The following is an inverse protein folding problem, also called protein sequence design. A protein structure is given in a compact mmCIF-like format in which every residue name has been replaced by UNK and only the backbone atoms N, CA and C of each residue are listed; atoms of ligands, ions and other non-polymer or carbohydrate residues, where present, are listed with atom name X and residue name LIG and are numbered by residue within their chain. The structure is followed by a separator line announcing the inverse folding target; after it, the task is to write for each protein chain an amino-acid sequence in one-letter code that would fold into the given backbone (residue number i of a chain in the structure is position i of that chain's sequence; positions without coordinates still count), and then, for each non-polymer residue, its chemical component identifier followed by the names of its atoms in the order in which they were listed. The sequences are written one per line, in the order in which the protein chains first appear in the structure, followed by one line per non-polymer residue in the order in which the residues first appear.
data_IF_479603538402
#
_entry.id   IF_479603538402
#
_cell.length_a   1.000
_cell.length_b   1.000
_cell.length_c   1.000
_cell.angle_alpha   90.00
_cell.angle_beta   90.00
_cell.angle_gamma   90.00
#
_symmetry.space_group_name_H-M   'P 1'
#
loop_
_entity.id
_entity.type
_entity.pdbx_description
1 polymer ?
#
# COMPACT_ATOMS: atom_id res chain seq x y z
N UNK A 1 -6.98 0.54 2.13
CA UNK A 1 -8.42 1.48 1.23
C UNK A 1 -9.14 2.77 1.32
N UNK A 2 -9.33 3.75 2.64
CA UNK A 2 -9.98 5.05 2.70
C UNK A 2 -8.87 6.10 2.42
N UNK A 3 -7.75 6.17 2.63
CA UNK A 3 -6.84 6.61 1.47
C UNK A 3 -7.09 6.98 0.21
N UNK A 4 -6.91 5.53 -0.45
CA UNK A 4 -6.80 5.60 -1.57
C UNK A 4 -8.26 5.77 -2.25
N UNK A 5 -9.44 5.64 -1.46
CA UNK A 5 -10.99 6.15 -1.89
C UNK A 5 -10.69 7.76 -2.10
N UNK A 6 -10.19 8.59 -0.79
CA UNK A 6 -9.46 9.78 -1.17
C UNK A 6 -9.07 10.79 -2.17
N UNK A 7 -7.80 9.84 -2.50
CA UNK A 7 -7.05 10.39 -3.80
C UNK A 7 -8.15 10.00 -5.13
N UNK A 8 -8.73 8.55 -4.92
CA UNK A 8 -9.96 8.34 -6.34
C UNK A 8 -10.85 9.61 -5.98
N UNK A 9 -11.41 10.09 -5.36
CA UNK A 9 -12.21 11.12 -5.35
C UNK A 9 -11.83 12.50 -5.88
N UNK A 10 -11.11 13.11 -5.30
CA UNK A 10 -10.26 14.29 -5.47
C UNK A 10 -9.80 13.88 -7.13
N UNK A 11 -9.69 13.17 -7.60
CA UNK A 11 -8.86 12.88 -8.70
C UNK A 11 -10.07 12.70 -10.02
N UNK A 12 -11.23 12.24 -9.09
CA UNK A 12 -12.56 12.27 -10.20
C UNK A 12 -12.88 13.74 -10.28
N UNK A 13 -12.54 14.65 -8.81
CA UNK A 13 -13.25 16.22 -8.88
C UNK A 13 -12.57 16.82 -9.99
N UNK A 14 -11.00 16.52 -10.09
CA UNK A 14 -9.84 16.97 -10.75
C UNK A 14 -10.46 17.09 -12.65
N UNK A 15 -10.70 16.04 -13.00
CA UNK A 15 -11.17 15.83 -14.12
C UNK A 15 -12.60 16.19 -14.58
N UNK A 16 -13.43 16.56 -13.42
CA UNK A 16 -14.75 17.61 -13.73
C UNK A 16 -14.04 19.17 -13.93
N UNK A 17 -12.75 19.73 -13.00
CA UNK A 17 -12.29 21.02 -13.31
C UNK A 17 -13.20 21.60 -12.21
N UNK A 18 -13.55 23.32 -12.44
CA UNK A 18 -14.47 24.36 -11.97
C UNK A 18 -15.63 23.49 -11.50
N UNK A 19 -16.30 22.88 -12.44
CA UNK A 19 -17.78 22.37 -12.66
C UNK A 19 -18.03 21.00 -11.50
N UNK A 20 -16.79 20.61 -11.49
CA UNK A 20 -16.71 19.49 -10.13
C UNK A 20 -17.26 19.91 -9.07
N UNK A 21 -16.68 21.09 -8.49
CA UNK A 21 -17.35 21.87 -7.03
C UNK A 21 -18.67 22.08 -6.56
N UNK A 22 -19.23 22.42 -8.29
CA UNK A 22 -20.82 22.79 -8.24
C UNK A 22 -21.41 21.35 -8.13
N UNK A 23 -22.92 21.79 -7.19
CA UNK A 23 -23.94 20.70 -7.09
C UNK A 23 -24.61 19.72 -8.50
N UNK A 24 -24.19 20.42 -9.71
CA UNK A 24 -24.67 19.57 -10.33
C UNK A 24 -24.12 18.12 -11.15
N UNK A 25 -22.55 17.93 -10.48
CA UNK A 25 -21.79 16.61 -10.19
C UNK A 25 -22.20 15.91 -9.00
N UNK A 26 -22.15 14.84 -8.68
CA UNK A 26 -22.05 13.90 -7.59
C UNK A 26 -20.74 14.22 -6.50
N UNK A 27 -19.89 14.75 -7.69
CA UNK A 27 -18.57 13.92 -7.59
C UNK A 27 -17.45 15.21 -5.84
N UNK A 28 -18.38 16.45 -5.76
CA UNK A 28 -18.38 17.45 -4.72
C UNK A 28 -18.62 16.64 -3.48
N UNK A 29 -19.76 15.69 -3.48
CA UNK A 29 -20.27 14.92 -1.99
C UNK A 29 -19.81 13.49 -2.24
N UNK A 30 -19.16 13.31 -3.13
CA UNK A 30 -18.12 12.10 -3.26
C UNK A 30 -16.55 12.37 -2.12
N UNK A 31 -15.94 13.53 -2.61
CA UNK A 31 -14.90 14.02 -2.16
C UNK A 31 -15.27 14.24 -0.49
N UNK A 32 -16.32 14.25 0.10
CA UNK A 32 -16.82 14.84 1.11
C UNK A 32 -17.26 13.50 2.07
N UNK A 33 -17.72 12.51 1.43
CA UNK A 33 -18.30 11.63 1.85
C UNK A 33 -16.90 10.40 1.88
N UNK A 34 -15.81 10.40 1.00
CA UNK A 34 -14.95 9.98 1.12
C UNK A 34 -13.96 10.34 2.32
N UNK A 35 -13.87 11.62 2.53
CA UNK A 35 -12.99 11.88 3.72
C UNK A 35 -13.49 11.47 5.18
N UNK A 36 -14.09 11.18 5.21
CA UNK A 36 -14.95 11.09 6.86
C UNK A 36 -14.00 9.14 6.94
N UNK A 37 -14.23 8.74 6.05
CA UNK A 37 -13.37 7.30 5.58
C UNK A 37 -12.00 7.22 6.76
N UNK A 38 -11.35 8.01 6.36
CA UNK A 38 -9.72 8.20 7.47
C UNK A 38 -9.82 8.88 8.36
N UNK A 39 -11.33 8.86 9.14
CA UNK A 39 -11.02 9.94 10.61
C UNK A 39 -12.31 8.90 11.58
N UNK A 40 -12.88 8.37 11.03
CA UNK A 40 -14.33 7.47 11.89
C UNK A 40 -13.69 5.85 12.02
N UNK A 41 -14.15 5.40 12.67
CA UNK A 41 -13.79 4.09 13.45
C UNK A 41 -12.22 3.74 13.29
N UNK A 42 -11.67 4.55 14.02
CA UNK A 42 -9.74 4.31 13.72
C UNK A 42 -9.55 5.20 12.75
N UNK A 43 -8.44 6.30 12.73
CA UNK A 43 -8.23 6.99 12.04
C UNK A 43 -6.69 5.86 11.08
N UNK A 44 -6.35 6.69 10.34
CA UNK A 44 -5.41 5.66 9.17
C UNK A 44 -3.97 5.58 9.56
N UNK A 45 -3.46 6.25 10.78
CA UNK A 45 -2.59 6.05 11.54
C UNK A 45 -2.74 4.95 12.66
N UNK A 46 -4.26 4.58 13.25
CA UNK A 46 -4.53 3.88 14.01
C UNK A 46 -4.73 2.34 13.43
N UNK A 47 -5.24 2.41 12.17
CA UNK A 47 -5.37 1.42 11.31
C UNK A 47 -3.60 0.82 11.14
N UNK A 48 -2.47 1.30 10.74
CA UNK A 48 -1.40 0.95 10.74
C UNK A 48 -0.51 0.21 11.84
N UNK A 49 -0.95 0.70 13.19
CA UNK A 49 -0.63 0.52 14.17
C UNK A 49 -1.38 -0.86 14.49
N UNK A 50 -2.46 -1.53 14.00
CA UNK A 50 -3.38 -1.97 13.96
C UNK A 50 -2.39 -3.18 13.06
N UNK A 51 -2.44 -3.21 11.93
CA UNK A 51 -2.04 -3.76 10.75
C UNK A 51 -0.21 -3.97 10.98
N UNK A 52 0.68 -3.34 11.49
CA UNK A 52 1.80 -3.80 11.59
C UNK A 52 1.67 -4.67 13.11
N UNK A 53 1.03 -5.43 13.72
CA UNK A 53 0.56 -6.73 14.46
C UNK A 53 1.04 -7.74 13.86
N UNK A 54 -0.06 -7.83 12.56
CA UNK A 54 -0.05 -8.88 11.67
C UNK A 54 0.92 -9.16 10.85
N UNK A 55 2.02 -7.83 10.46
CA UNK A 55 3.23 -8.05 9.67
C UNK A 55 4.14 -8.75 10.95
N UNK A 56 4.66 -8.81 11.83
CA UNK A 56 5.00 -8.66 12.96
C UNK A 56 4.81 -10.40 13.25
N UNK A 57 3.65 -10.32 13.57
CA UNK A 57 3.14 -12.07 14.10
C UNK A 57 3.36 -13.18 12.54
N UNK A 58 3.55 -12.49 11.15
CA UNK A 58 4.07 -13.36 10.34
C UNK A 58 2.60 -13.65 9.58
N UNK A 59 1.41 -13.77 9.92
CA UNK A 59 0.24 -13.67 9.13
C UNK A 59 -0.08 -13.03 7.72
N UNK A 60 0.35 -12.34 7.70
CA UNK A 60 0.36 -11.91 6.33
C UNK A 60 1.51 -12.45 5.29
N UNK A 61 2.36 -12.33 5.97
CA UNK A 61 3.22 -13.59 4.88
C UNK A 61 2.89 -14.82 5.14
N UNK A 62 2.61 -15.31 5.89
CA UNK A 62 2.08 -16.16 5.24
C UNK A 62 1.23 -16.64 4.30
N UNK A 63 0.39 -15.84 4.46
CA UNK A 63 -0.70 -15.22 3.47
C UNK A 63 -0.80 -15.25 1.84
N UNK A 64 0.14 -14.44 1.86
CA UNK A 64 1.24 -13.91 0.74
C UNK A 64 1.81 -15.15 0.07
N UNK A 65 2.60 -15.76 0.82
CA UNK A 65 3.56 -17.47 0.13
C UNK A 65 2.03 -18.52 0.05
N UNK A 66 1.14 -18.68 0.29
CA UNK A 66 -0.16 -18.87 -0.03
C UNK A 66 -0.74 -18.71 -1.29
N UNK A 67 -0.59 -16.85 -1.71
CA UNK A 67 -0.65 -17.19 -3.00
C UNK A 67 0.08 -17.14 -4.07
N UNK A 68 1.24 -17.10 -3.26
CA UNK A 68 2.58 -17.21 -4.23
C UNK A 68 2.54 -18.95 -5.02
N UNK A 69 2.15 -19.84 -3.82
CA UNK A 69 1.99 -21.03 -4.33
C UNK A 69 0.76 -21.60 -5.62
N UNK A 70 -0.25 -20.40 -5.90
CA UNK A 70 -1.41 -21.27 -6.55
C UNK A 70 -0.71 -20.96 -8.07
N UNK A 71 -0.92 -22.20 -8.64
CA UNK A 71 -0.66 -22.56 -10.19
C UNK A 71 -1.41 -21.01 -11.12
N UNK A 72 -0.97 -20.33 -11.48
CA UNK A 72 -1.43 -19.56 -12.86
C UNK A 72 -0.57 -19.71 -14.31
N UNK A 73 -1.65 -19.43 -15.28
CA UNK A 73 -1.30 -19.14 -16.54
C UNK A 73 -0.29 -19.01 -16.80
N UNK A 74 0.46 -19.25 -18.05
CA UNK A 74 1.90 -19.02 -18.01
C UNK A 74 1.95 -17.30 -18.36
N UNK A 75 0.88 -17.23 -18.70
CA UNK A 75 1.09 -15.45 -19.01
C UNK A 75 0.92 -14.51 -18.02
N UNK A 76 0.83 -15.09 -16.68
CA UNK A 76 0.75 -14.33 -15.70
C UNK A 76 2.35 -14.40 -15.00
N UNK A 77 3.26 -15.46 -15.40
CA UNK A 77 3.88 -15.59 -14.45
C UNK A 77 4.88 -14.66 -14.53
N UNK A 78 5.03 -13.76 -15.35
CA UNK A 78 6.00 -12.54 -14.87
C UNK A 78 5.87 -11.36 -14.16
N UNK A 79 4.25 -11.28 -14.27
CA UNK A 79 3.61 -10.27 -12.80
C UNK A 79 3.72 -11.09 -11.93
N UNK A 80 3.51 -12.66 -11.78
CA UNK A 80 3.43 -13.06 -10.56
C UNK A 80 5.30 -13.46 -9.70
N UNK A 81 6.64 -13.00 -10.46
CA UNK A 81 7.16 -13.51 -10.34
C UNK A 81 7.76 -11.64 -9.91
N UNK A 82 7.27 -10.11 -10.61
CA UNK A 82 7.41 -9.25 -10.29
C UNK A 82 6.88 -9.11 -8.55
N UNK A 83 5.52 -9.57 -8.31
CA UNK A 83 4.80 -9.94 -6.72
C UNK A 83 5.72 -10.86 -5.81
N UNK A 84 6.56 -11.57 -6.25
CA UNK A 84 7.40 -12.60 -5.56
C UNK A 84 8.71 -11.56 -4.78
N UNK A 85 9.30 -11.27 -6.30
CA UNK A 85 10.53 -9.88 -5.96
C UNK A 85 10.20 -8.74 -5.06
N UNK A 86 8.92 -8.31 -5.33
CA UNK A 86 8.42 -7.29 -4.31
C UNK A 86 8.37 -8.14 -2.75
N UNK A 87 7.74 -8.87 -2.64
CA UNK A 87 7.92 -10.05 -1.53
C UNK A 87 9.22 -10.07 -0.40
N UNK A 88 10.08 -10.45 -1.60
CA UNK A 88 11.80 -10.47 -1.05
C UNK A 88 11.92 -9.50 -0.52
N UNK A 89 11.97 -8.05 -1.37
CA UNK A 89 12.05 -6.41 -1.00
C UNK A 89 11.77 -6.11 0.28
N UNK A 90 10.49 -6.60 0.75
CA UNK A 90 9.40 -6.22 1.83
C UNK A 90 10.71 -7.03 3.09
N UNK A 91 10.36 -8.55 2.94
CA UNK A 91 11.49 -8.97 3.83
C UNK A 91 12.73 -8.55 3.89
N UNK A 92 13.54 -7.95 3.38
CA UNK A 92 14.73 -7.42 3.50
C UNK A 92 14.26 -6.13 4.48
N UNK A 93 13.15 -5.41 3.80
CA UNK A 93 13.28 -4.11 4.58
C UNK A 93 12.74 -4.39 5.91
N UNK A 94 11.87 -5.31 6.42
CA UNK A 94 11.57 -5.80 7.66
C UNK A 94 12.74 -6.02 8.50
N UNK A 95 13.85 -6.95 7.65
CA UNK A 95 14.83 -7.51 8.21
C UNK A 95 15.21 -5.77 8.90
N UNK A 96 15.59 -5.14 7.88
CA UNK A 96 16.77 -3.23 8.16
C UNK A 96 15.48 -2.55 9.60
N UNK A 97 14.66 -3.15 9.02
CA UNK A 97 13.71 -1.81 10.48
C UNK A 97 13.83 -2.60 12.01
N UNK A 98 13.68 -4.22 11.75
CA UNK A 98 13.43 -4.80 13.23
C UNK A 98 14.95 -4.76 13.48
N UNK A 99 15.88 -4.40 12.95
CA UNK A 99 17.71 -4.66 13.15
C UNK A 99 17.84 -3.11 14.18
N UNK A 100 16.70 -1.99 13.54
CA UNK A 100 17.03 -0.84 14.74
C UNK A 100 17.23 -1.20 16.22
N UNK A 101 17.62 -0.23 16.79
CA UNK A 101 17.77 -0.62 18.22
C UNK A 101 16.85 0.22 18.77
N UNK A 102 16.24 1.11 18.22
CA UNK A 102 15.24 1.72 18.51
C UNK A 102 13.49 1.55 18.11
N UNK A 103 12.63 1.57 18.64
CA UNK A 103 11.77 1.51 18.78
C UNK A 103 10.58 2.54 17.86
N UNK A 104 11.05 3.63 17.85
CA UNK A 104 10.66 4.69 17.45
C UNK A 104 10.57 4.84 16.14
N UNK A 105 12.09 4.30 15.43
CA UNK A 105 12.42 4.66 14.46
C UNK A 105 11.65 3.46 13.48
N UNK A 106 11.34 2.29 14.28
CA UNK A 106 10.37 0.78 13.60
C UNK A 106 8.84 1.66 13.81
N UNK A 107 8.58 2.42 14.59
CA UNK A 107 7.09 2.80 14.20
C UNK A 107 6.81 4.09 13.53
N UNK A 108 7.85 4.62 13.80
CA UNK A 108 7.96 5.77 12.52
C UNK A 108 7.52 4.95 11.16
N UNK A 109 8.58 4.27 10.60
CA UNK A 109 8.27 3.83 9.72
C UNK A 109 7.02 2.38 9.38
N UNK A 110 6.46 2.33 10.56
CA UNK A 110 5.40 1.23 10.14
C UNK A 110 4.63 1.25 9.22
N UNK A 111 4.37 2.57 8.73
CA UNK A 111 3.32 3.18 7.42
C UNK A 111 3.57 2.15 6.22
N UNK A 112 4.84 2.65 6.00
CA UNK A 112 5.62 2.45 4.61
C UNK A 112 5.59 0.74 5.16
N UNK A 113 5.74 -0.20 5.42
CA UNK A 113 6.21 -1.38 5.65
C UNK A 113 4.50 -2.51 5.42
N UNK A 114 3.34 -1.61 6.11
CA UNK A 114 2.20 -1.99 6.38
C UNK A 114 1.65 -1.13 4.87
N UNK A 115 2.27 -0.77 4.09
CA UNK A 115 1.66 -0.06 2.39
C UNK A 115 2.45 -1.01 1.50
N UNK A 116 3.38 -0.94 1.90
CA UNK A 116 4.38 -2.17 0.83
C UNK A 116 3.19 -3.64 0.41
N UNK A 117 2.93 -3.95 2.19
CA UNK A 117 2.39 -5.47 2.16
C UNK A 117 1.06 -5.22 1.86
N UNK A 118 0.35 -4.06 1.40
CA UNK A 118 -1.05 -3.66 0.96
C UNK A 118 -0.29 -3.97 -0.75
N UNK A 119 -0.15 -3.17 -0.86
CA UNK A 119 0.31 -3.54 -2.67
C UNK A 119 0.84 -4.68 -3.23
N UNK A 120 1.61 -5.72 -2.11
CA UNK A 120 1.77 -6.84 -2.16
C UNK A 120 0.37 -8.06 -2.21
N UNK A 121 -0.84 -7.80 -1.47
CA UNK A 121 -1.28 -8.21 -1.02
C UNK A 121 -2.73 -7.98 -2.55
N UNK A 122 -2.77 -6.99 -2.81
CA UNK A 122 -3.61 -6.39 -3.91
C UNK A 122 -3.29 -6.79 -4.97
N UNK A 123 -2.23 -6.83 -5.36
CA UNK A 123 -1.31 -7.02 -6.18
C UNK A 123 -1.77 -8.96 -6.45
N UNK A 124 -1.59 -9.79 -5.48
CA UNK A 124 -2.01 -11.12 -6.17
C UNK A 124 -3.01 -11.03 -6.30
N UNK A 125 -4.34 -10.53 -5.33
CA UNK A 125 -5.38 -10.63 -5.57
C UNK A 125 -6.11 -10.21 -7.12
N UNK A 126 -5.58 -9.29 -7.32
CA UNK A 126 -5.76 -8.56 -8.78
C UNK A 126 -5.01 -9.79 -10.00
N UNK A 127 -4.03 -10.33 -9.71
CA UNK A 127 -3.68 -11.49 -10.64
C UNK A 127 -4.19 -12.54 -10.70
N UNK A 128 -4.78 -13.11 -9.13
CA UNK A 128 -5.42 -13.85 -9.12
C UNK A 128 -6.97 -14.30 -10.35
N UNK A 129 -7.76 -13.05 -9.79
CA UNK A 129 -8.72 -12.42 -10.42
C UNK A 129 -8.54 -12.34 -12.06
N UNK A 130 -7.75 -11.76 -12.16
CA UNK A 130 -6.94 -11.88 -13.95
C UNK A 130 -6.66 -13.26 -14.63
N UNK A 131 -6.32 -14.38 -13.70
CA UNK A 131 -6.54 -16.02 -14.06
C UNK A 131 -7.89 -16.52 -14.25
N UNK A 132 -9.12 -15.33 -13.21
CA UNK A 132 -10.81 -16.26 -13.53
C UNK A 132 -11.17 -15.10 -14.53
N UNK A 133 -10.65 -14.17 -14.64
CA UNK A 133 -11.81 -13.17 -15.91
C UNK A 133 -10.62 -12.17 -16.25
N UNK A 134 -10.78 -12.38 -17.89
CA UNK A 134 -9.83 -11.30 -18.17
C UNK A 134 -9.86 -9.74 -18.24
N UNK A 135 -11.33 -9.41 -17.93
CA UNK A 135 -11.75 -8.02 -17.62
C UNK A 135 -10.36 -7.48 -16.63
N UNK A 136 -9.78 -8.10 -15.26
CA UNK A 136 -8.69 -7.88 -14.43
C UNK A 136 -7.58 -7.41 -15.35
N UNK A 137 -7.46 -7.66 -16.15
CA UNK A 137 -5.94 -8.40 -16.51
C UNK A 137 -5.12 -6.65 -16.67
N UNK A 138 -5.60 -5.71 -17.56
CA UNK A 138 -5.62 -4.62 -17.33
C UNK A 138 -5.04 -3.95 -16.00
N UNK A 139 -6.15 -3.86 -15.19
CA UNK A 139 -5.92 -3.57 -13.90
C UNK A 139 -4.80 -3.78 -12.98
N UNK A 140 -4.58 -5.54 -12.99
CA UNK A 140 -3.43 -5.98 -12.18
C UNK A 140 -2.35 -5.83 -12.94
N UNK A 141 -2.16 -5.70 -14.66
CA UNK A 141 -0.85 -4.82 -15.33
C UNK A 141 -0.36 -3.55 -14.77
N UNK A 142 -1.30 -2.82 -14.20
CA UNK A 142 -1.34 -1.53 -14.14
C UNK A 142 -0.85 -1.42 -12.47
N UNK A 143 -1.94 -2.00 -11.81
CA UNK A 143 -1.33 -1.62 -10.54
C UNK A 143 -0.19 -2.14 -9.79
N UNK A 144 -0.02 -3.61 -10.27
CA UNK A 144 1.49 -4.31 -9.89
C UNK A 144 2.46 -3.62 -10.76
N UNK A 145 2.49 -3.15 -11.39
CA UNK A 145 3.90 -2.33 -12.10
C UNK A 145 3.65 -0.79 -10.87
N UNK A 146 3.12 0.19 -10.94
CA UNK A 146 2.71 1.23 -10.10
C UNK A 146 3.10 0.81 -8.41
N UNK A 147 2.72 -0.47 -7.98
CA UNK A 147 3.25 -0.68 -7.12
C UNK A 147 4.13 -1.43 -6.12
N UNK A 148 4.89 -1.81 -7.45
CA UNK A 148 5.97 -1.93 -7.82
C UNK A 148 7.27 -1.22 -6.86
N UNK A 149 6.83 -0.09 -7.87
CA UNK A 149 7.89 1.24 -8.17
C UNK A 149 7.53 1.91 -6.51
N UNK A 150 6.06 2.15 -5.91
CA UNK A 150 5.85 2.67 -4.76
C UNK A 150 6.53 1.68 -3.47
N UNK A 151 6.42 0.52 -3.71
CA UNK A 151 7.49 -0.25 -2.66
C UNK A 151 8.72 -0.09 -2.74
N UNK A 152 9.38 0.01 -3.73
CA UNK A 152 10.99 0.45 -3.94
C UNK A 152 11.26 1.68 -3.81
N UNK A 153 10.40 2.79 -3.95
CA UNK A 153 10.54 3.85 -2.96
C UNK A 153 10.39 3.95 -1.67
N UNK A 154 9.74 2.95 -0.77
CA UNK A 154 9.72 2.82 0.93
C UNK A 154 10.83 1.78 1.03
N UNK A 155 11.38 0.65 0.05
CA UNK A 155 12.41 0.40 0.96
C UNK A 155 13.72 1.02 0.61
N UNK A 156 13.81 2.17 -0.21
CA UNK A 156 14.92 3.18 0.00
C UNK A 156 15.06 3.86 0.66
N UNK A 157 13.93 3.97 1.37
CA UNK A 157 13.14 4.99 2.24
C UNK A 157 14.44 4.49 3.53
N UNK A 158 13.35 2.98 3.59
CA UNK A 158 13.68 2.73 4.85
C UNK A 158 15.12 2.44 5.26
N UNK A 159 16.01 1.73 4.12
CA UNK A 159 17.32 1.25 4.34
C UNK A 159 18.09 2.65 4.57
N UNK A 160 18.26 3.63 4.07
CA UNK A 160 18.79 4.66 4.69
C UNK A 160 18.29 5.96 5.24
N UNK A 161 17.33 5.26 6.06
CA UNK A 161 16.51 5.92 7.16
C UNK A 161 17.74 5.94 8.17
N UNK A 162 17.71 6.95 9.04
CA UNK A 162 18.76 7.02 10.60
C UNK A 162 17.98 7.73 11.67
N UNK A 163 18.37 7.87 12.80
CA UNK A 163 18.20 8.81 13.96
C UNK A 163 18.17 10.12 14.07
N UNK A 164 19.47 10.41 13.25
CA UNK A 164 19.26 11.77 12.64
C UNK A 164 17.98 12.19 12.14
N UNK A 165 17.90 11.54 11.43
CA UNK A 165 16.28 11.75 9.99
C UNK A 165 14.77 11.80 11.14
N UNK A 166 14.87 10.77 12.17
CA UNK A 166 13.76 10.77 12.93
C UNK A 166 14.19 12.24 13.91
N UNK A 167 15.25 12.58 14.73
CA UNK A 167 15.11 13.44 15.55
C UNK A 167 14.96 15.02 14.49
N UNK A 168 15.19 14.85 13.02
CA UNK A 168 14.13 16.03 12.48
C UNK A 168 13.25 16.67 12.28
N UNK A 169 12.37 15.33 12.47
CA UNK A 169 10.43 15.60 12.62
C UNK A 169 10.32 16.23 13.62
N UNK A 170 11.05 15.45 14.89
CA UNK A 170 10.86 15.84 16.20
C UNK A 170 10.98 17.37 16.72
N UNK A 171 12.20 17.83 16.11
CA UNK A 171 12.33 19.38 15.97
C UNK A 171 11.53 20.18 15.76
N UNK A 172 10.79 19.96 15.18
CA UNK A 172 9.38 20.79 14.61
C UNK A 172 8.24 20.91 15.58
N UNK A 173 8.21 21.60 16.46
CA UNK A 173 7.13 21.81 17.23
C UNK A 173 5.79 22.84 16.74
#
# INVERSE_FOLDING_TARGET
ASEYCNQIASDALQIHGGTGYMKDFPVERLVRDARITNIYEGTSQLQVVAAIRGINSGVFLKRVKEYEAINLKPEWQVLKNTLIEMTNRFERSLEIAKAWNNAEMFDFNSRRLVEMMGNIIIGYLLLIDADHNDAYAHSAHIFIRMGDAQNHEKENYIAVFTESDLAAYQSIK
#
